data_IF_840895643899
#
_entry.id   IF_840895643899
#
_cell.length_a   1.000
_cell.length_b   1.000
_cell.length_c   1.000
_cell.angle_alpha   90.00
_cell.angle_beta   90.00
_cell.angle_gamma   90.00
#
_symmetry.space_group_name_H-M   'P 1'
#
loop_
_entity.id
_entity.type
_entity.pdbx_description
1 polymer ?
#
# COMPACT_ATOMS: atom_id res chain seq x y z
N UNK A 1 6.50 3.20 -16.05
CA UNK A 1 5.56 3.11 -14.86
C UNK A 1 5.16 3.71 -13.78
N UNK A 2 5.54 4.39 -13.03
CA UNK A 2 5.00 5.47 -11.77
C UNK A 2 4.07 6.37 -12.44
N UNK A 3 4.25 7.12 -13.97
CA UNK A 3 3.62 8.22 -14.88
C UNK A 3 2.06 7.45 -14.79
N UNK A 4 2.10 6.27 -14.90
CA UNK A 4 0.78 5.28 -15.28
C UNK A 4 0.10 5.23 -13.92
N UNK A 5 0.53 5.38 -12.99
CA UNK A 5 -0.34 5.30 -11.59
C UNK A 5 -1.00 6.85 -11.19
N UNK A 6 -0.47 7.80 -11.75
CA UNK A 6 -1.01 9.10 -11.51
C UNK A 6 -2.51 9.12 -12.23
N UNK A 7 -2.35 8.21 -13.80
CA UNK A 7 -3.17 8.89 -14.92
C UNK A 7 -4.39 8.06 -14.28
N UNK A 8 -4.37 7.02 -13.16
CA UNK A 8 -5.63 6.03 -12.94
C UNK A 8 -6.92 7.06 -12.53
N UNK A 9 -7.73 7.47 -12.26
CA UNK A 9 -9.01 7.71 -11.34
C UNK A 9 -8.72 7.53 -9.92
N UNK A 10 -8.84 8.29 -9.05
CA UNK A 10 -8.90 7.90 -7.85
C UNK A 10 -10.31 7.27 -7.39
N UNK A 11 -11.59 7.22 -7.67
CA UNK A 11 -12.56 6.51 -7.67
C UNK A 11 -12.29 4.81 -7.90
N UNK A 12 -11.57 4.82 -9.07
CA UNK A 12 -11.42 3.83 -9.84
C UNK A 12 -10.46 2.95 -9.32
N UNK A 13 -9.58 3.42 -8.16
CA UNK A 13 -8.21 3.10 -7.97
C UNK A 13 -8.67 1.71 -6.60
N UNK A 14 -7.82 0.67 -6.57
CA UNK A 14 -7.83 -0.44 -5.53
C UNK A 14 -6.09 -0.34 -4.82
N UNK A 15 -6.18 -0.52 -3.71
CA UNK A 15 -4.99 -1.01 -3.25
C UNK A 15 -4.69 -2.83 -2.75
N UNK A 16 -3.18 -3.14 -3.36
CA UNK A 16 -3.30 -4.20 -2.17
C UNK A 16 -1.56 -4.99 -2.24
N UNK A 17 -1.41 -5.48 -1.32
CA UNK A 17 0.44 -6.03 -1.05
C UNK A 17 0.60 -7.15 -1.89
N UNK A 18 -0.43 -7.68 -2.55
CA UNK A 18 0.09 -9.26 -3.00
C UNK A 18 0.97 -10.02 -2.10
N UNK A 19 1.32 -9.97 -1.24
CA UNK A 19 1.78 -10.65 0.29
C UNK A 19 1.77 -11.98 -0.14
N UNK A 20 2.69 -12.56 -0.09
CA UNK A 20 3.83 -13.02 0.48
C UNK A 20 5.45 -11.72 -0.94
N UNK A 21 4.62 -11.52 -1.94
CA UNK A 21 5.27 -10.89 -3.04
C UNK A 21 5.14 -9.42 -2.88
N UNK A 22 5.89 -8.84 -4.38
CA UNK A 22 5.59 -7.74 -4.01
C UNK A 22 6.16 -6.42 -3.54
N UNK A 23 6.94 -6.50 -2.10
CA UNK A 23 7.64 -5.86 -1.01
C UNK A 23 8.10 -5.18 -1.45
N UNK A 24 7.91 -3.68 -1.25
CA UNK A 24 8.80 -2.39 -1.32
C UNK A 24 10.07 -2.42 -0.80
N UNK A 25 11.22 -2.45 -2.10
CA UNK A 25 12.82 -2.16 -2.13
C UNK A 25 13.44 -1.25 -2.13
N UNK A 26 14.21 -0.26 -1.30
CA UNK A 26 14.99 1.02 -1.41
C UNK A 26 15.66 1.04 -2.99
N UNK A 27 15.56 -0.11 -3.76
CA UNK A 27 15.71 0.36 -5.37
C UNK A 27 14.74 0.76 -6.24
N UNK A 28 13.29 0.52 -5.87
CA UNK A 28 12.15 0.62 -6.27
C UNK A 28 12.13 2.33 -6.72
N UNK A 29 11.59 2.72 -7.45
CA UNK A 29 11.29 4.34 -7.94
C UNK A 29 10.57 5.07 -7.06
N UNK A 30 9.91 3.91 -6.32
CA UNK A 30 8.48 4.65 -5.47
C UNK A 30 9.20 4.72 -3.89
N UNK A 31 10.51 4.37 -3.63
CA UNK A 31 10.48 4.19 -2.41
C UNK A 31 10.75 5.45 -1.98
N UNK A 32 11.32 6.71 -2.40
CA UNK A 32 11.41 7.39 -1.84
C UNK A 32 10.66 8.40 -1.10
N UNK A 33 8.94 7.75 -1.23
CA UNK A 33 7.98 8.47 -1.09
C UNK A 33 7.68 7.61 0.20
N UNK A 34 7.72 6.76 0.71
CA UNK A 34 7.86 5.79 2.24
C UNK A 34 8.33 6.72 3.33
N UNK A 35 7.47 6.94 4.10
CA UNK A 35 7.74 7.45 5.52
C UNK A 35 7.51 6.15 6.58
N UNK A 36 6.48 5.46 6.44
CA UNK A 36 6.43 4.48 7.75
C UNK A 36 7.44 3.01 7.47
N UNK A 37 8.10 2.61 8.47
CA UNK A 37 9.22 1.55 8.40
C UNK A 37 8.33 0.79 9.07
N UNK A 38 8.74 -0.90 9.17
CA UNK A 38 8.44 -2.24 9.74
C UNK A 38 9.64 -2.61 9.95
N UNK A 39 10.11 -2.74 11.42
CA UNK A 39 11.11 -3.11 11.44
C UNK A 39 11.20 -4.87 11.16
N UNK A 40 11.88 -5.80 10.48
CA UNK A 40 12.42 -6.73 10.32
C UNK A 40 13.45 -7.52 10.09
N UNK A 41 13.34 -9.20 10.87
CA UNK A 41 14.81 -9.82 11.03
C UNK A 41 14.79 -10.32 10.39
N UNK A 42 15.87 -11.15 10.10
CA UNK A 42 16.81 -12.04 9.04
C UNK A 42 16.26 -13.55 9.31
N UNK A 43 16.50 -13.61 10.54
CA UNK A 43 17.06 -15.45 11.20
C UNK A 43 15.53 -16.22 12.11
N UNK A 44 15.27 -14.98 12.89
CA UNK A 44 14.00 -15.19 13.72
C UNK A 44 13.30 -14.98 13.68
N UNK A 45 12.17 -15.86 13.61
CA UNK A 45 10.46 -15.09 13.85
C UNK A 45 10.23 -14.62 14.99
N UNK A 46 9.21 -13.57 14.94
CA UNK A 46 8.84 -12.88 15.79
C UNK A 46 7.43 -12.73 15.84
N UNK A 47 6.62 -12.92 16.70
CA UNK A 47 5.07 -12.11 16.64
C UNK A 47 4.92 -10.95 16.37
N UNK A 48 6.34 -10.11 16.82
CA UNK A 48 6.39 -8.48 16.94
C UNK A 48 7.13 -7.57 15.77
N UNK A 49 7.89 -8.94 14.70
CA UNK A 49 8.54 -8.23 14.03
C UNK A 49 8.33 -9.32 12.78
N UNK A 50 8.61 -8.48 11.65
CA UNK A 50 8.17 -9.01 10.11
C UNK A 50 9.73 -9.80 9.98
N UNK A 51 9.26 -11.10 8.74
CA UNK A 51 10.59 -11.59 8.41
C UNK A 51 11.34 -11.12 7.32
N UNK A 52 12.27 -10.52 7.37
CA UNK A 52 12.74 -9.82 6.18
C UNK A 52 12.97 -10.61 5.05
N UNK A 53 12.84 -9.11 3.76
CA UNK A 53 12.02 -9.88 2.53
C UNK A 53 11.00 -10.69 2.48
N UNK A 54 9.80 -11.34 3.20
CA UNK A 54 8.59 -11.06 3.48
C UNK A 54 7.80 -10.44 3.38
N UNK A 55 6.90 -10.09 2.48
CA UNK A 55 5.91 -8.59 2.50
C UNK A 55 4.60 -9.35 3.37
N UNK A 56 3.85 -8.41 4.02
CA UNK A 56 2.94 -8.58 4.86
C UNK A 56 1.73 -7.57 5.19
N UNK A 57 0.30 -7.86 4.99
CA UNK A 57 -0.84 -6.82 4.59
C UNK A 57 -0.35 -5.49 5.37
N UNK A 58 0.07 -5.40 6.56
CA UNK A 58 0.22 -4.41 6.87
C UNK A 58 1.36 -3.34 6.74
N UNK A 59 1.85 -3.44 5.60
CA UNK A 59 2.49 -3.20 4.58
C UNK A 59 2.13 -2.03 2.72
N UNK A 60 0.48 -2.49 2.91
CA UNK A 60 -0.17 -1.42 2.50
C UNK A 60 0.11 -0.04 2.25
N UNK A 61 -0.07 0.59 3.69
CA UNK A 61 0.57 1.46 4.01
C UNK A 61 1.33 2.09 3.11
N UNK A 62 2.67 1.21 3.13
CA UNK A 62 4.06 1.80 2.20
C UNK A 62 3.24 2.12 0.82
N UNK A 63 2.28 0.80 -0.04
CA UNK A 63 1.79 1.12 -1.56
C UNK A 63 1.33 2.59 -1.10
N UNK A 64 -0.10 3.09 -0.27
CA UNK A 64 -0.97 4.24 0.05
C UNK A 64 0.53 5.41 -0.19
N UNK A 65 1.09 5.17 0.94
CA UNK A 65 2.69 6.08 0.51
C UNK A 65 2.80 6.80 -0.72
N UNK A 66 3.26 6.08 -1.64
CA UNK A 66 3.63 5.98 -3.02
C UNK A 66 2.77 6.43 -3.32
N UNK A 67 1.73 5.85 -3.69
CA UNK A 67 0.61 6.30 -4.65
C UNK A 67 0.30 7.77 -4.34
N UNK A 68 0.19 8.23 -3.14
CA UNK A 68 -0.51 9.40 -2.61
C UNK A 68 0.84 10.46 -3.04
N UNK A 69 2.01 9.96 -2.36
CA UNK A 69 2.90 10.73 -2.90
C UNK A 69 3.23 10.97 -4.62
N UNK A 70 2.79 10.07 -5.63
CA UNK A 70 2.95 10.71 -6.39
C UNK A 70 2.10 11.28 -7.27
N UNK A 71 0.66 11.15 -6.69
CA UNK A 71 -0.54 12.00 -6.88
C UNK A 71 -0.63 13.30 -6.48
N UNK A 72 0.36 13.36 -5.33
CA UNK A 72 0.51 14.72 -4.62
C UNK A 72 -0.90 15.20 -3.81
N UNK A 73 -1.31 13.64 -3.17
CA UNK A 73 -2.53 13.90 -2.28
C UNK A 73 -1.90 13.19 -0.72
N UNK A 74 -2.80 13.89 0.27
CA UNK A 74 -2.85 13.69 1.49
C UNK A 74 -3.22 11.98 1.38
N UNK A 75 -2.72 11.29 2.14
CA UNK A 75 -2.24 9.56 2.06
C UNK A 75 -3.45 9.29 2.74
N UNK A 76 -4.01 10.06 4.06
CA UNK A 76 -5.28 9.98 4.86
C UNK A 76 -6.85 10.36 3.46
N UNK A 77 -6.53 11.29 2.84
CA UNK A 77 -7.52 11.31 2.02
C UNK A 77 -7.72 10.48 0.95
N UNK A 78 -6.79 9.91 0.40
CA UNK A 78 -6.47 9.40 -0.37
C UNK A 78 -7.03 7.81 -0.12
N UNK A 79 -6.49 7.65 1.32
CA UNK A 79 -6.64 6.27 1.88
C UNK A 79 -8.46 6.07 2.29
N UNK A 80 -9.00 6.85 2.88
CA UNK A 80 -10.66 6.92 2.45
C UNK A 80 -11.29 6.87 1.44
N UNK A 81 -10.69 7.25 0.21
CA UNK A 81 -11.63 7.14 -0.80
C UNK A 81 -11.36 5.58 -1.49
N UNK A 82 -9.96 5.09 -1.56
CA UNK A 82 -9.55 3.39 -1.93
C UNK A 82 -10.43 2.39 -0.93
N UNK A 83 -10.76 3.51 0.02
CA UNK A 83 -11.16 2.27 1.07
C UNK A 83 -12.23 1.78 0.50
N UNK A 84 -13.07 3.27 -0.10
CA UNK A 84 -14.51 3.32 -0.18
C UNK A 84 -14.96 2.24 -1.60
N UNK A 85 -13.80 2.80 -2.69
CA UNK A 85 -13.89 1.98 -3.54
C UNK A 85 -14.07 0.43 -3.15
N UNK A 86 -12.97 -0.19 -2.45
CA UNK A 86 -12.96 -1.61 -2.25
C UNK A 86 -14.38 -1.93 -1.32
N UNK A 87 -14.82 -1.30 -0.93
CA UNK A 87 -16.10 -1.78 0.13
C UNK A 87 -17.49 -1.92 -1.07
N UNK A 88 -17.62 -0.50 -1.85
CA UNK A 88 -18.22 -0.41 -3.01
C UNK A 88 -17.80 -1.58 -4.35
N UNK A 89 -16.99 -2.59 -4.06
CA UNK A 89 -16.51 -3.52 -5.49
C UNK A 89 -17.19 -4.50 -4.71
N UNK A 90 -16.54 -4.62 -3.43
CA UNK A 90 -16.66 -5.98 -2.84
C UNK A 90 -17.37 -6.27 -1.68
N UNK A 91 -17.50 -5.52 -1.33
CA UNK A 91 -18.86 -5.75 -0.06
C UNK A 91 -20.00 -4.53 -0.63
N UNK A 92 -20.59 -4.75 -1.59
CA UNK A 92 -21.67 -3.73 -1.59
C UNK A 92 -22.73 -3.85 -0.84
N UNK A 93 -23.05 -4.87 -0.57
CA UNK A 93 -24.08 -5.25 1.09
C UNK A 93 -23.95 -4.72 2.45
N UNK A 94 -22.90 -4.36 2.55
CA UNK A 94 -22.64 -3.17 3.46
C UNK A 94 -23.30 -2.11 3.83
N UNK A 95 -23.42 -1.35 2.32
CA UNK A 95 -23.74 -0.33 2.59
C UNK A 95 -25.42 0.37 2.52
N UNK A 96 -25.91 -0.86 3.03
CA UNK A 96 -27.45 -0.89 3.55
C UNK A 96 -27.82 -1.61 4.63
#
# INVERSE_FOLDING_TARGET
CLEVIKEIPNDKLLLETDAPWCGMRPSHAGSKYIQTKFEAAKKTWSETTMYKQRNEPQTILNILEVVAGLKSMDAGALGAQVYENSVNLFFPSKLT
#
